data_IF_119643732505
#
_entry.id   IF_119643732505
#
_cell.length_a   1.000
_cell.length_b   1.000
_cell.length_c   1.000
_cell.angle_alpha   90.00
_cell.angle_beta   90.00
_cell.angle_gamma   90.00
#
_symmetry.space_group_name_H-M   'P 1'
#
loop_
_entity.id
_entity.type
_entity.pdbx_description
1 polymer ?
#
# COMPACT_ATOMS: atom_id res chain seq x y z
N UNK A 1 -53.04 2.35 -7.71
CA UNK A 1 -52.73 1.38 -8.45
C UNK A 1 -51.24 2.12 -8.72
N UNK A 2 -50.12 2.44 -9.29
CA UNK A 2 -49.20 2.17 -8.06
C UNK A 2 -48.00 2.92 -8.44
N UNK A 3 -47.70 3.11 -6.91
CA UNK A 3 -46.72 3.99 -6.87
C UNK A 3 -45.50 3.32 -6.54
N UNK A 4 -44.77 2.56 -7.52
CA UNK A 4 -44.03 1.05 -7.71
C UNK A 4 -42.50 0.65 -8.85
N UNK A 5 -41.73 2.36 -8.41
CA UNK A 5 -40.49 2.26 -8.69
C UNK A 5 -39.88 3.37 -9.12
N UNK A 6 -38.38 3.56 -8.39
CA UNK A 6 -37.64 2.77 -7.40
C UNK A 6 -36.80 3.57 -6.83
N UNK A 7 -36.86 3.88 -5.65
CA UNK A 7 -35.55 4.29 -4.86
C UNK A 7 -34.08 3.96 -5.75
N UNK A 8 -33.51 3.91 -6.16
CA UNK A 8 -31.91 3.70 -6.79
C UNK A 8 -31.18 4.76 -6.24
N UNK A 9 -30.69 5.08 -5.21
CA UNK A 9 -29.30 5.90 -5.11
C UNK A 9 -28.42 5.31 -5.43
N UNK A 10 -28.26 6.11 -6.85
CA UNK A 10 -26.85 6.23 -7.46
C UNK A 10 -25.84 5.86 -6.31
N UNK A 11 -25.20 5.38 -6.26
CA UNK A 11 -23.70 4.74 -5.70
C UNK A 11 -22.85 5.60 -6.31
N UNK A 12 -22.51 6.72 -5.87
CA UNK A 12 -21.83 7.78 -6.56
C UNK A 12 -20.11 7.15 -6.16
N UNK A 13 -20.20 6.23 -6.92
CA UNK A 13 -18.52 5.61 -6.97
C UNK A 13 -17.83 6.34 -7.97
N UNK A 14 -17.00 6.36 -7.27
CA UNK A 14 -15.98 7.11 -8.02
C UNK A 14 -15.39 6.10 -9.08
N UNK A 15 -15.69 6.12 -10.56
CA UNK A 15 -15.44 5.20 -11.05
C UNK A 15 -13.77 4.92 -11.57
N UNK A 16 -12.80 5.64 -11.55
CA UNK A 16 -11.50 5.47 -10.98
C UNK A 16 -11.35 4.82 -10.28
N UNK A 17 -11.54 5.10 -9.17
CA UNK A 17 -11.45 4.10 -7.64
C UNK A 17 -11.81 2.23 -7.91
N UNK A 18 -13.03 2.28 -8.55
CA UNK A 18 -13.29 1.07 -8.77
C UNK A 18 -12.59 0.39 -9.87
N UNK A 19 -12.16 1.33 -10.77
CA UNK A 19 -11.30 0.76 -11.73
C UNK A 19 -9.71 0.41 -11.06
N UNK A 20 -9.49 0.82 -10.23
CA UNK A 20 -8.39 0.92 -9.52
C UNK A 20 -8.83 -0.46 -8.67
N UNK A 21 -9.48 -0.37 -8.18
CA UNK A 21 -10.02 -2.20 -7.13
C UNK A 21 -9.80 -2.88 -7.89
N UNK A 22 -10.43 -2.80 -9.14
CA UNK A 22 -10.19 -3.99 -10.42
C UNK A 22 -9.27 -4.53 -11.18
N UNK A 23 -8.36 -3.10 -10.63
CA UNK A 23 -7.26 -3.58 -11.60
C UNK A 23 -5.53 -4.55 -10.69
N UNK A 24 -6.25 -3.68 -9.53
CA UNK A 24 -5.54 -4.45 -8.35
C UNK A 24 -6.21 -5.88 -8.32
N UNK A 25 -7.00 -7.14 -8.44
CA UNK A 25 -7.95 -8.11 -8.15
C UNK A 25 -7.01 -9.23 -8.04
N UNK A 26 -5.27 -9.27 -8.54
CA UNK A 26 -4.66 -10.33 -8.75
C UNK A 26 -4.18 -10.53 -6.97
N UNK A 27 -4.58 -9.60 -6.19
CA UNK A 27 -4.49 -9.98 -4.86
C UNK A 27 -5.76 -9.02 -4.04
N UNK A 28 -6.54 -9.58 -3.89
CA UNK A 28 -7.64 -9.28 -3.32
C UNK A 28 -7.78 -8.48 -2.42
N UNK A 29 -7.08 -9.32 -1.07
CA UNK A 29 -7.07 -8.78 0.19
C UNK A 29 -6.10 -6.79 -0.13
N UNK A 30 -5.05 -6.96 -0.90
CA UNK A 30 -4.37 -5.94 -0.79
C UNK A 30 -5.10 -4.60 -1.68
N UNK A 31 -6.10 -5.02 -2.64
CA UNK A 31 -6.84 -4.42 -3.50
C UNK A 31 -7.84 -3.60 -2.28
N UNK A 32 -8.39 -4.51 -1.18
CA UNK A 32 -9.33 -3.86 -0.27
C UNK A 32 -8.49 -2.87 0.79
N UNK A 33 -7.34 -3.72 1.04
CA UNK A 33 -6.84 -2.87 1.96
C UNK A 33 -6.70 -1.65 1.00
N UNK A 34 -5.96 -1.62 0.09
CA UNK A 34 -6.03 0.01 -0.48
C UNK A 34 -6.87 0.59 -0.16
N UNK A 35 -8.26 0.72 -0.63
CA UNK A 35 -9.10 1.28 -0.70
C UNK A 35 -9.80 1.38 0.64
N UNK A 36 -9.80 0.99 1.79
CA UNK A 36 -9.71 1.11 2.86
C UNK A 36 -8.89 2.32 3.46
N UNK A 37 -7.49 2.58 2.84
CA UNK A 37 -6.77 3.36 3.12
C UNK A 37 -6.99 4.08 2.54
N UNK A 38 -7.40 4.61 1.50
CA UNK A 38 -7.42 6.23 0.07
C UNK A 38 -8.37 7.31 1.16
N UNK A 39 -8.80 6.77 2.19
CA UNK A 39 -9.39 7.89 2.84
C UNK A 39 -8.24 8.97 4.32
N UNK A 40 -7.60 7.75 4.61
CA UNK A 40 -6.86 8.34 5.80
C UNK A 40 -5.51 9.13 4.44
N UNK A 41 -5.19 8.39 3.42
CA UNK A 41 -4.12 8.69 2.80
C UNK A 41 -4.40 10.11 1.86
N UNK A 42 -5.79 10.63 1.90
CA UNK A 42 -6.23 11.57 1.40
C UNK A 42 -6.41 12.83 2.43
N UNK A 43 -6.58 12.53 3.76
CA UNK A 43 -6.47 13.26 4.99
C UNK A 43 -4.88 13.22 5.21
N UNK A 44 -4.38 12.62 5.18
CA UNK A 44 -2.83 12.90 5.76
C UNK A 44 -2.11 13.66 4.83
N UNK A 45 -2.21 13.43 3.43
CA UNK A 45 -1.12 13.25 2.25
C UNK A 45 -1.62 13.86 1.08
N UNK A 46 -3.18 14.58 1.01
CA UNK A 46 -3.61 15.17 0.14
C UNK A 46 -3.48 16.75 -0.10
N UNK A 47 -2.77 17.28 1.18
CA UNK A 47 -2.32 18.66 1.05
C UNK A 47 -0.63 18.83 1.52
N UNK A 48 -0.21 17.32 1.30
CA UNK A 48 1.44 17.62 1.19
C UNK A 48 2.12 17.72 -0.10
N UNK A 49 3.61 18.01 0.09
CA UNK A 49 4.27 18.12 -1.33
C UNK A 49 4.64 16.89 -1.20
N UNK A 50 4.46 16.13 -3.10
CA UNK A 50 5.01 14.86 -2.98
C UNK A 50 6.46 14.95 -3.04
N UNK A 51 7.52 16.02 -3.44
CA UNK A 51 8.80 15.93 -3.37
C UNK A 51 9.44 15.79 -2.21
N UNK A 52 8.49 15.89 -0.67
CA UNK A 52 9.08 15.95 0.57
C UNK A 52 9.60 14.49 0.88
N UNK A 53 10.78 13.98 0.94
CA UNK A 53 11.04 12.70 1.31
C UNK A 53 9.89 11.91 2.35
N UNK A 54 10.28 13.09 3.63
CA UNK A 54 9.75 12.46 4.72
C UNK A 54 8.04 12.03 4.76
N UNK A 55 7.43 12.46 3.46
CA UNK A 55 6.03 12.12 3.12
C UNK A 55 5.75 11.33 2.25
N UNK A 56 6.83 10.93 1.31
CA UNK A 56 6.96 9.50 0.56
C UNK A 56 7.31 8.23 1.28
N UNK A 57 8.35 8.60 2.49
CA UNK A 57 8.56 7.90 3.25
C UNK A 57 7.26 7.04 4.39
N UNK A 58 6.54 8.19 4.98
CA UNK A 58 5.70 7.98 5.70
C UNK A 58 4.35 7.59 4.61
N UNK A 59 4.06 7.59 3.20
CA UNK A 59 3.58 7.05 3.06
C UNK A 59 3.68 5.89 2.66
N UNK A 60 5.11 5.23 2.04
CA UNK A 60 5.48 3.98 1.98
C UNK A 60 5.00 3.32 3.62
N UNK A 61 5.42 3.51 5.02
CA UNK A 61 5.31 3.00 5.77
C UNK A 61 3.88 2.58 6.53
N UNK A 62 2.86 3.37 5.92
CA UNK A 62 1.39 2.97 6.10
C UNK A 62 1.21 1.98 4.98
N UNK A 63 1.09 2.21 3.39
CA UNK A 63 1.17 1.11 2.38
C UNK A 63 2.11 -0.12 2.69
N UNK A 64 3.09 -0.54 3.25
CA UNK A 64 3.55 -1.77 3.40
C UNK A 64 2.99 -2.40 4.47
N UNK A 65 1.95 -1.89 5.19
CA UNK A 65 1.24 -2.88 6.19
C UNK A 65 0.18 -3.35 5.40
N UNK A 66 -0.31 -3.54 3.89
CA UNK A 66 -1.14 -3.64 3.53
C UNK A 66 -0.83 -4.77 2.40
N UNK A 67 0.10 -3.86 1.22
CA UNK A 67 1.28 -4.38 0.19
C UNK A 67 2.41 -4.93 0.01
N UNK A 68 2.19 -6.13 -0.24
CA UNK A 68 3.49 -7.16 0.30
C UNK A 68 4.13 -7.87 1.17
N UNK A 69 2.45 -7.75 2.37
CA UNK A 69 3.17 -8.55 3.47
C UNK A 69 3.82 -9.64 3.65
N UNK A 70 4.56 -9.43 3.68
CA UNK A 70 5.64 -11.01 4.41
C UNK A 70 5.64 -11.07 5.91
N UNK A 71 5.96 -12.49 6.54
CA UNK A 71 6.37 -12.49 7.80
C UNK A 71 8.32 -11.90 7.67
N UNK A 72 8.12 -11.63 9.12
CA UNK A 72 9.11 -11.58 9.32
C UNK A 72 9.64 -12.55 10.13
N UNK A 73 11.50 -12.88 9.38
CA UNK A 73 11.94 -14.31 10.10
C UNK A 73 13.64 -13.86 10.42
N UNK A 74 13.76 -14.05 11.48
CA UNK A 74 15.18 -13.38 12.17
C UNK A 74 16.29 -14.38 11.00
N UNK A 75 16.10 -15.52 11.00
CA UNK A 75 17.34 -16.33 10.13
C UNK A 75 17.55 -16.00 8.72
N UNK A 76 16.05 -15.20 8.30
CA UNK A 76 16.25 -14.74 6.69
C UNK A 76 16.13 -13.42 6.72
N UNK A 77 16.06 -12.76 7.53
CA UNK A 77 16.17 -11.49 7.79
C UNK A 77 17.13 -10.34 7.17
N UNK A 78 17.04 -9.57 5.95
CA UNK A 78 17.78 -9.05 5.38
C UNK A 78 17.44 -7.26 5.90
N UNK A 79 16.67 -7.61 6.68
CA UNK A 79 16.19 -6.15 7.47
C UNK A 79 15.74 -6.44 8.92
N UNK A 80 14.95 -5.18 9.59
CA UNK A 80 14.51 -5.27 10.65
C UNK A 80 13.57 -5.41 10.89
N UNK A 81 12.68 -6.14 12.07
CA UNK A 81 10.87 -5.95 11.46
C UNK A 81 10.44 -4.69 11.16
N UNK A 82 9.50 -4.36 10.21
CA UNK A 82 8.94 -3.32 9.81
C UNK A 82 8.21 -2.40 11.34
N UNK A 83 9.05 -1.33 11.38
CA UNK A 83 8.31 -0.59 12.43
C UNK A 83 7.69 0.64 12.42
N UNK A 84 7.10 1.36 13.17
CA UNK A 84 7.13 2.81 12.79
C UNK A 84 7.81 3.82 12.65
N UNK A 85 7.73 4.52 11.96
CA UNK A 85 8.57 6.16 11.69
C UNK A 85 8.52 6.78 12.99
N UNK A 86 9.44 7.14 13.42
CA UNK A 86 9.31 8.25 14.75
C UNK A 86 8.91 9.61 13.86
N UNK A 87 7.55 10.24 14.86
CA UNK A 87 6.89 11.40 14.42
C UNK A 87 5.59 10.72 13.40
N UNK A 88 5.66 9.34 13.17
CA UNK A 88 4.05 8.96 12.75
C UNK A 88 3.57 8.01 13.07
N UNK A 89 3.48 7.95 14.79
CA UNK A 89 2.80 6.93 15.50
C UNK A 89 1.45 7.30 15.37
N UNK A 90 0.49 8.22 15.43
CA UNK A 90 -0.26 8.64 15.30
C UNK A 90 -1.31 7.85 13.75
N UNK A 91 -0.21 8.46 12.70
CA UNK A 91 -0.80 7.61 11.23
C UNK A 91 -0.92 5.90 11.65
N UNK A 92 -0.03 5.40 12.03
CA UNK A 92 0.41 4.34 12.03
C UNK A 92 -0.57 3.58 13.43
N UNK A 93 -1.13 4.28 13.75
CA UNK A 93 -2.40 3.68 14.93
C UNK A 93 -3.83 4.17 14.25
N UNK A 94 -3.90 4.71 13.74
CA UNK A 94 -5.22 4.82 12.35
C UNK A 94 -5.34 4.00 11.21
N UNK A 95 -3.97 3.29 10.89
CA UNK A 95 -3.98 2.46 10.17
C UNK A 95 -4.20 1.33 10.68
N UNK A 96 -3.59 0.89 11.72
CA UNK A 96 -4.09 -0.39 13.03
C UNK A 96 -5.50 -0.57 12.96
N UNK A 97 -6.16 0.93 13.58
CA UNK A 97 -7.49 0.81 13.52
C UNK A 97 -8.41 0.33 12.40
N UNK A 98 -7.68 0.86 10.90
CA UNK A 98 -8.57 0.54 9.73
C UNK A 98 -8.32 -0.99 9.79
N UNK A 99 -7.38 -1.38 10.06
CA UNK A 99 -6.79 -3.21 9.02
C UNK A 99 -7.46 -3.94 10.62
N UNK A 100 -7.69 -3.58 12.09
CA UNK A 100 -8.47 -4.00 12.95
C UNK A 100 -9.69 -4.51 12.12
N UNK A 101 -10.69 -3.04 11.87
CA UNK A 101 -12.16 -3.29 11.48
C UNK A 101 -12.45 -4.16 9.83
N UNK A 102 -11.09 -3.52 9.22
CA UNK A 102 -11.31 -4.57 8.04
C UNK A 102 -11.00 -6.01 8.50
N UNK A 103 -10.47 -6.39 9.05
CA UNK A 103 -10.07 -8.02 9.67
C UNK A 103 -11.47 -8.45 10.35
N UNK A 104 -12.17 -8.09 11.68
CA UNK A 104 -13.22 -8.15 11.44
C UNK A 104 -14.38 -8.21 10.61
N UNK A 105 -14.63 -7.50 9.55
CA UNK A 105 -15.37 -7.35 8.41
C UNK A 105 -15.23 -8.92 7.74
N UNK A 106 -13.88 -8.98 7.47
CA UNK A 106 -14.03 -10.06 6.43
C UNK A 106 -13.85 -11.42 7.21
N UNK A 107 -13.38 -11.24 8.71
CA UNK A 107 -13.75 -12.86 9.51
C UNK A 107 -15.22 -12.94 9.51
N UNK A 108 -16.31 -11.99 9.93
CA UNK A 108 -17.61 -11.99 9.38
C UNK A 108 -18.41 -12.76 7.37
N UNK A 109 -17.61 -12.40 7.23
CA UNK A 109 -17.78 -12.57 5.90
C UNK A 109 -17.55 -14.27 5.15
N UNK A 110 -16.64 -14.59 6.25
CA UNK A 110 -16.18 -16.21 5.71
C UNK A 110 -15.55 -16.25 4.40
N UNK A 111 -14.84 -15.10 4.09
CA UNK A 111 -13.84 -15.19 2.69
C UNK A 111 -12.33 -15.12 2.92
N UNK A 112 -11.84 -16.06 3.05
CA UNK A 112 -10.32 -16.34 3.25
C UNK A 112 -9.48 -14.95 2.51
N UNK A 113 -10.03 -15.33 1.13
CA UNK A 113 -9.46 -14.38 -0.10
C UNK A 113 -9.12 -13.41 0.27
N UNK A 114 -10.08 -12.73 1.21
CA UNK A 114 -9.59 -10.86 1.46
C UNK A 114 -8.97 -10.98 2.68
N UNK A 115 -8.04 -12.00 3.34
CA UNK A 115 -7.36 -11.96 4.57
C UNK A 115 -6.06 -11.70 4.68
N UNK A 116 -6.05 -10.52 4.55
CA UNK A 116 -4.66 -9.79 4.41
C UNK A 116 -3.33 -11.26 5.29
N UNK A 117 -2.53 -11.19 3.86
CA UNK A 117 -1.05 -12.06 4.58
C UNK A 117 -0.46 -11.61 5.55
N UNK A 118 -0.27 -13.02 6.43
CA UNK A 118 0.41 -12.45 7.86
C UNK A 118 -0.93 -11.90 9.00
N UNK A 119 -0.79 -12.14 10.02
CA UNK A 119 -2.01 -11.67 10.68
C UNK A 119 -1.51 -10.45 11.60
N UNK A 120 -1.89 -9.49 11.88
CA UNK A 120 -2.12 -8.15 12.34
C UNK A 120 -1.15 -7.97 13.10
N UNK A 121 -0.95 -8.95 14.56
CA UNK A 121 -0.08 -9.14 15.53
C UNK A 121 1.25 -9.54 15.31
N UNK A 122 1.17 -9.75 14.44
CA UNK A 122 2.51 -10.79 13.59
C UNK A 122 3.47 -9.59 13.08
N UNK A 123 4.87 -9.68 14.17
CA UNK A 123 5.66 -9.16 13.02
C UNK A 123 5.91 -8.97 11.15
N UNK A 124 5.89 -8.22 10.74
CA UNK A 124 6.12 -8.07 9.07
C UNK A 124 7.79 -7.81 8.80
N UNK A 125 8.54 -8.55 7.84
CA UNK A 125 9.10 -7.96 6.94
C UNK A 125 9.59 -7.00 6.54
N UNK A 126 10.69 -5.65 7.49
CA UNK A 126 10.64 -4.64 7.06
C UNK A 126 12.06 -4.29 5.79
N UNK A 127 12.24 -5.96 5.03
CA UNK A 127 13.54 -5.70 4.04
C UNK A 127 13.04 -4.34 2.81
N UNK A 128 11.57 -4.27 2.45
CA UNK A 128 11.65 -3.01 1.77
C UNK A 128 11.39 -2.17 2.14
N UNK A 129 10.96 -1.71 3.32
CA UNK A 129 11.41 -0.78 3.76
C UNK A 129 12.39 -0.39 4.22
N UNK A 130 13.56 -0.77 4.75
CA UNK A 130 15.04 -0.29 5.02
C UNK A 130 15.23 -0.27 3.56
N UNK A 131 15.14 -0.78 2.56
CA UNK A 131 16.05 -0.38 1.05
C UNK A 131 14.98 0.96 0.73
N UNK A 132 14.22 1.31 1.21
CA UNK A 132 13.48 2.46 0.84
C UNK A 132 13.88 3.52 1.37
N UNK A 133 14.32 3.85 2.69
CA UNK A 133 14.60 4.36 3.79
C UNK A 133 16.29 5.10 2.95
N UNK A 134 17.03 3.52 3.26
CA UNK A 134 18.35 3.68 2.79
C UNK A 134 18.64 4.10 1.01
N UNK A 135 17.33 4.55 0.16
CA UNK A 135 17.41 4.10 -1.28
C UNK A 135 18.23 3.50 -2.26
N UNK A 136 18.75 2.21 -1.25
CA UNK A 136 19.65 1.73 -2.47
C UNK A 136 19.27 -0.15 -1.80
N UNK A 137 19.21 -0.69 -2.37
CA UNK A 137 19.43 -2.58 -2.53
C UNK A 137 20.76 -2.79 -1.46
N UNK A 138 20.85 -3.27 -0.64
CA UNK A 138 22.07 -3.72 0.20
C UNK A 138 22.70 -4.62 -0.84
N UNK A 139 24.59 -3.94 -0.96
CA UNK A 139 25.41 -4.97 -1.30
C UNK A 139 25.72 -6.10 -0.85
N UNK A 140 26.15 -7.10 -1.27
CA UNK A 140 26.81 -8.79 -0.81
C UNK A 140 25.37 -9.49 -0.91
N UNK A 141 24.36 -9.23 -1.60
CA UNK A 141 23.39 -10.43 -1.33
C UNK A 141 23.78 -11.13 -2.14
N UNK A 142 22.89 -12.81 -1.74
CA UNK A 142 23.10 -13.58 -2.52
C UNK A 142 22.04 -13.82 -3.60
N UNK A 143 22.26 -14.12 -4.61
CA UNK A 143 21.36 -14.45 -5.93
C UNK A 143 20.28 -14.68 -5.32
N UNK A 144 19.63 -15.45 -4.50
CA UNK A 144 18.11 -15.56 -4.57
C UNK A 144 17.34 -14.42 -3.44
N UNK A 145 18.61 -13.70 -2.80
CA UNK A 145 18.39 -12.88 -1.63
C UNK A 145 17.90 -11.40 -2.85
N UNK A 146 18.76 -11.29 -3.70
CA UNK A 146 18.23 -10.42 -4.47
C UNK A 146 17.39 -10.01 -5.22
N UNK A 147 17.07 -11.37 -5.83
CA UNK A 147 16.12 -11.84 -6.93
C UNK A 147 14.95 -11.67 -5.75
N UNK A 148 14.59 -11.98 -4.71
CA UNK A 148 13.72 -11.79 -4.12
C UNK A 148 12.77 -10.04 -3.69
N UNK A 149 13.94 -9.47 -3.21
CA UNK A 149 13.78 -8.08 -2.68
C UNK A 149 13.24 -7.35 -3.90
N UNK A 150 13.83 -7.46 -5.66
CA UNK A 150 13.72 -7.27 -6.41
C UNK A 150 12.01 -7.81 -6.93
N UNK A 151 11.72 -8.74 -6.63
CA UNK A 151 10.51 -9.51 -6.79
C UNK A 151 9.48 -8.48 -5.92
N UNK A 152 9.42 -8.32 -4.79
CA UNK A 152 8.96 -7.65 -3.76
C UNK A 152 8.64 -5.89 -4.00
N UNK A 153 9.71 -4.86 -4.52
CA UNK A 153 9.98 -3.93 -4.98
C UNK A 153 9.16 -3.64 -6.22
N UNK A 154 9.21 -4.95 -7.04
CA UNK A 154 8.65 -4.47 -8.19
C UNK A 154 7.18 -5.05 -8.00
N UNK A 155 6.60 -5.68 -7.06
CA UNK A 155 5.15 -6.04 -6.84
C UNK A 155 4.36 -4.61 -6.24
N UNK A 156 5.29 -3.82 -4.99
CA UNK A 156 4.92 -2.94 -4.21
C UNK A 156 5.16 -1.37 -5.26
N UNK A 157 5.52 -1.26 -6.30
CA UNK A 157 6.19 -0.81 -7.58
C UNK A 157 4.94 -0.39 -8.40
N UNK A 158 4.55 -2.03 -8.88
CA UNK A 158 3.21 -2.01 -9.49
C UNK A 158 1.83 -1.61 -8.97
N UNK A 159 1.77 -1.53 -7.80
CA UNK A 159 0.90 -1.07 -6.94
C UNK A 159 0.41 0.26 -7.03
N UNK A 160 1.38 0.90 -6.76
CA UNK A 160 2.17 2.42 -7.04
C UNK A 160 1.66 2.95 -8.60
N UNK A 161 2.53 2.40 -9.46
CA UNK A 161 1.97 2.61 -10.57
C UNK A 161 0.40 2.43 -11.46
N UNK A 162 -0.24 1.33 -10.80
CA UNK A 162 -1.80 2.18 -10.97
C UNK A 162 -2.31 2.73 -10.00
N UNK A 163 -1.90 2.81 -9.07
CA UNK A 163 -2.76 4.28 -8.09
C UNK A 163 -2.45 5.10 -9.00
N UNK A 164 -0.80 5.62 -9.06
CA UNK A 164 -1.10 6.97 -9.35
C UNK A 164 -1.61 7.42 -11.03
N UNK A 165 -1.97 6.11 -11.48
CA UNK A 165 -2.51 6.18 -13.36
C UNK A 165 -3.75 6.75 -13.03
N UNK A 166 -4.52 6.05 -11.95
CA UNK A 166 -6.13 6.07 -11.97
C UNK A 166 -6.59 7.17 -11.12
N UNK A 167 -5.98 7.54 -10.06
CA UNK A 167 -5.82 8.56 -9.17
C UNK A 167 -5.76 9.82 -9.90
N UNK A 168 -5.05 10.24 -11.28
CA UNK A 168 -5.06 11.05 -11.87
C UNK A 168 -6.82 11.90 -12.64
N UNK A 169 -7.44 10.74 -12.45
CA UNK A 169 -8.68 10.83 -12.96
C UNK A 169 -9.78 11.26 -12.20
N UNK A 170 -9.22 10.50 -10.73
CA UNK A 170 -10.33 11.02 -9.68
C UNK A 170 -10.32 12.27 -9.23
N UNK A 171 -11.55 12.79 -9.35
CA UNK A 171 -11.47 14.12 -9.26
C UNK A 171 -11.39 14.20 -7.31
N UNK A 172 -11.86 12.94 -6.80
CA UNK A 172 -11.79 13.59 -5.04
C UNK A 172 -10.66 13.11 -4.61
N UNK A 173 -9.98 11.90 -5.30
CA UNK A 173 -8.73 11.91 -5.17
C UNK A 173 -7.14 11.89 -5.87
N UNK A 174 -7.68 12.49 -6.61
CA UNK A 174 -6.53 13.18 -8.14
C UNK A 174 -5.33 13.96 -6.71
N UNK A 175 -5.66 14.52 -5.90
CA UNK A 175 -4.40 15.62 -5.38
C UNK A 175 -3.44 14.45 -4.51
N UNK A 176 -4.17 13.01 -4.48
CA UNK A 176 -2.77 12.20 -4.30
C UNK A 176 -1.83 11.46 -5.18
N UNK A 177 -2.38 12.04 -6.79
CA UNK A 177 -1.46 11.52 -7.80
C UNK A 177 0.27 11.20 -7.54
N UNK A 178 0.51 12.67 -7.11
CA UNK A 178 1.84 13.08 -7.17
C UNK A 178 2.80 12.65 -6.10
N UNK A 179 2.48 12.66 -5.10
CA UNK A 179 2.85 12.09 -3.54
C UNK A 179 3.33 10.17 -4.65
N UNK A 180 1.91 9.39 -4.63
CA UNK A 180 1.66 8.08 -5.12
C UNK A 180 3.37 8.04 -6.23
N UNK A 181 2.83 8.68 -7.43
CA UNK A 181 3.71 9.00 -8.34
C UNK A 181 5.45 9.18 -8.19
N UNK A 182 5.75 10.05 -7.83
CA UNK A 182 6.64 10.46 -6.38
C UNK A 182 7.44 9.10 -5.68
N UNK A 183 6.40 8.16 -5.39
CA UNK A 183 6.58 6.88 -3.96
C UNK A 183 7.28 5.76 -5.79
N UNK A 184 6.30 5.91 -6.69
CA UNK A 184 6.43 4.83 -7.78
C UNK A 184 8.01 5.10 -8.37
N UNK A 185 8.55 6.44 -8.21
CA UNK A 185 9.91 6.92 -8.95
C UNK A 185 10.91 6.49 -8.10
N UNK A 186 10.82 6.69 -7.06
CA UNK A 186 11.58 6.23 -6.32
C UNK A 186 11.90 4.78 -6.48
N UNK A 187 10.82 3.62 -6.07
CA UNK A 187 10.94 2.37 -6.49
C UNK A 187 11.93 2.16 -7.87
N UNK A 188 11.29 2.62 -9.11
CA UNK A 188 11.70 2.58 -10.38
C UNK A 188 13.18 3.40 -9.94
N UNK A 189 14.00 3.78 -9.74
CA UNK A 189 15.41 4.17 -9.41
C UNK A 189 16.45 3.42 -8.89
N UNK A 190 15.16 3.08 -7.55
CA UNK A 190 16.06 1.88 -6.95
C UNK A 190 16.46 0.89 -7.43
N UNK A 191 15.68 0.19 -8.58
CA UNK A 191 15.55 -0.82 -9.44
C UNK A 191 16.36 -0.98 -10.79
N UNK A 192 16.42 0.67 -11.38
CA UNK A 192 17.30 0.64 -11.98
C UNK A 192 18.96 0.48 -11.88
N UNK A 193 19.27 1.41 -10.67
CA UNK A 193 20.61 1.63 -10.02
C UNK A 193 21.00 0.21 -9.87
N UNK A 194 20.00 -1.13 -9.54
CA UNK A 194 20.92 -2.29 -9.24
C UNK A 194 20.60 -3.23 -10.73
N UNK A 195 20.21 -2.84 -11.71
CA UNK A 195 20.71 -3.50 -12.54
C UNK A 195 22.22 -3.19 -13.32
N UNK A 196 22.93 -2.66 -12.77
CA UNK A 196 24.60 -2.46 -12.81
C UNK A 196 25.34 -3.27 -11.98
#
# INVERSE_FOLDING_TARGET
MSNFCRFLGQLNVDTSIARLIWECRKDVAESIGIFHLLELMLTEFGRVPGDNIGHQLALFNMLLRVVGREPYHAEYAHGSALSVVSGQEAVWDKVTVILQALHVKVAALGCPDLVLPVALDAPLDGYVWSTLVENVIPTGLKTAQLNAIKKRLWHVGDKLRLMHNLLMYSGRYGVLEEIVRKCFRRIKWILIDSEV
#
